data_IF_615801671847
#
_entry.id   IF_615801671847
#
_cell.length_a   1.000
_cell.length_b   1.000
_cell.length_c   1.000
_cell.angle_alpha   90.00
_cell.angle_beta   90.00
_cell.angle_gamma   90.00
#
_symmetry.space_group_name_H-M   'P 1'
#
loop_
_entity.id
_entity.type
_entity.pdbx_description
1 polymer ?
#
# COMPACT_ATOMS: atom_id res chain seq x y z
N UNK A 1 -1.86 -18.74 -27.82
CA UNK A 1 -1.78 -18.78 -26.33
C UNK A 1 -1.88 -16.91 -25.70
N UNK A 2 -2.81 -16.97 -25.56
CA UNK A 2 -3.39 -15.67 -25.20
C UNK A 2 -2.14 -14.66 -23.95
N UNK A 3 -2.84 -13.48 -23.90
CA UNK A 3 -2.28 -12.60 -23.36
C UNK A 3 -2.14 -12.81 -21.89
N UNK A 4 -2.73 -13.63 -21.14
CA UNK A 4 -3.36 -13.56 -19.69
C UNK A 4 -2.35 -14.70 -19.36
N UNK A 5 -2.23 -15.83 -20.41
CA UNK A 5 -1.36 -17.19 -20.56
C UNK A 5 0.11 -16.94 -20.44
N UNK A 6 0.42 -16.01 -21.65
CA UNK A 6 1.76 -15.70 -21.30
C UNK A 6 2.49 -14.50 -20.23
N UNK A 7 1.53 -13.95 -19.80
CA UNK A 7 1.98 -12.95 -18.13
C UNK A 7 2.11 -14.14 -17.47
N UNK A 8 1.44 -15.32 -17.00
CA UNK A 8 1.19 -16.52 -16.05
C UNK A 8 2.82 -17.35 -16.74
N UNK A 9 3.02 -17.26 -18.00
CA UNK A 9 4.29 -18.44 -17.92
C UNK A 9 5.55 -17.14 -17.93
N UNK A 10 5.78 -16.07 -17.94
CA UNK A 10 6.57 -14.96 -17.61
C UNK A 10 6.62 -14.97 -16.43
N UNK A 11 5.74 -14.95 -15.54
CA UNK A 11 5.78 -14.92 -14.09
C UNK A 11 6.76 -16.05 -13.55
N UNK A 12 6.03 -16.98 -13.88
CA UNK A 12 6.56 -18.78 -13.46
C UNK A 12 8.28 -18.67 -13.72
N UNK A 13 8.74 -18.04 -14.82
CA UNK A 13 10.40 -18.28 -15.53
C UNK A 13 10.84 -17.60 -14.60
N UNK A 14 10.83 -16.24 -14.87
CA UNK A 14 11.19 -14.82 -14.33
C UNK A 14 10.62 -14.65 -12.92
N UNK A 15 10.29 -15.15 -11.86
CA UNK A 15 9.60 -14.48 -10.58
C UNK A 15 10.22 -16.23 -9.79
N UNK A 16 11.08 -15.53 -8.35
CA UNK A 16 10.93 -16.77 -8.04
C UNK A 16 9.64 -17.21 -7.10
N UNK A 17 10.04 -18.56 -6.80
CA UNK A 17 8.70 -19.11 -6.10
C UNK A 17 8.42 -18.86 -5.04
N UNK A 18 9.00 -17.99 -4.10
CA UNK A 18 8.34 -16.95 -3.44
C UNK A 18 8.29 -15.55 -3.15
N UNK A 19 8.12 -15.17 -4.39
CA UNK A 19 8.11 -13.51 -4.78
C UNK A 19 6.89 -13.08 -4.63
N UNK A 20 5.48 -13.11 -4.25
CA UNK A 20 4.79 -12.75 -3.30
C UNK A 20 4.44 -12.80 -2.25
N UNK A 21 4.88 -13.73 -1.34
CA UNK A 21 5.56 -13.36 -0.10
C UNK A 21 6.15 -12.52 0.64
N UNK A 22 7.62 -12.57 -0.60
CA UNK A 22 8.92 -11.50 0.19
C UNK A 22 7.82 -10.21 -0.67
N UNK A 23 7.25 -10.15 -1.34
CA UNK A 23 6.60 -8.71 -1.99
C UNK A 23 5.10 -8.60 -0.93
N UNK A 24 5.19 -9.33 0.00
CA UNK A 24 3.56 -9.21 0.83
C UNK A 24 4.61 -8.27 1.73
N UNK A 25 5.35 -9.33 2.42
CA UNK A 25 6.55 -8.98 3.49
C UNK A 25 6.94 -7.65 3.02
N UNK A 26 7.54 -7.40 2.21
CA UNK A 26 8.11 -5.48 2.44
C UNK A 26 7.53 -4.73 2.23
N UNK A 27 5.93 -5.23 1.46
CA UNK A 27 5.10 -3.71 1.82
C UNK A 27 4.54 -3.53 3.48
N UNK A 28 4.28 -4.77 4.09
CA UNK A 28 4.19 -4.73 5.56
C UNK A 28 5.01 -4.27 6.45
N UNK A 29 6.54 -4.21 6.08
CA UNK A 29 7.67 -3.63 6.69
C UNK A 29 7.94 -2.05 5.99
N UNK A 30 7.17 -1.50 5.18
CA UNK A 30 7.33 -0.48 4.65
C UNK A 30 6.92 0.53 5.44
N UNK A 31 7.96 1.54 5.48
CA UNK A 31 7.60 2.80 6.65
C UNK A 31 8.31 4.07 5.48
N UNK A 32 6.70 5.24 6.34
CA UNK A 32 6.47 6.54 5.87
C UNK A 32 8.00 6.90 5.95
N UNK A 33 8.80 7.37 7.29
CA UNK A 33 9.99 8.05 7.34
C UNK A 33 9.74 9.67 7.22
N UNK A 34 10.89 9.89 6.40
CA UNK A 34 11.02 11.68 6.03
C UNK A 34 10.62 11.91 5.20
N UNK A 35 9.87 11.19 3.82
CA UNK A 35 9.04 11.35 2.99
C UNK A 35 7.92 11.57 2.80
N UNK A 36 7.21 12.75 2.32
CA UNK A 36 6.13 12.57 2.06
C UNK A 36 5.20 11.94 2.13
N UNK A 37 3.66 11.79 3.14
CA UNK A 37 3.04 10.41 3.05
C UNK A 37 2.00 10.43 1.31
N UNK A 38 2.00 11.01 0.32
CA UNK A 38 2.15 10.76 -0.85
C UNK A 38 3.28 10.14 -1.46
N UNK A 39 4.20 10.25 -1.11
CA UNK A 39 5.45 9.67 -1.89
C UNK A 39 5.65 7.87 -1.88
N UNK A 40 4.94 7.48 -0.42
CA UNK A 40 4.93 6.57 0.67
C UNK A 40 3.66 5.72 -0.14
N UNK A 41 2.96 6.30 -0.35
CA UNK A 41 1.15 5.54 -0.57
C UNK A 41 1.70 5.05 -2.17
N UNK A 42 2.38 5.76 -2.95
CA UNK A 42 2.31 5.79 -4.28
C UNK A 42 3.58 4.35 -4.24
N UNK A 43 4.28 4.23 -3.19
CA UNK A 43 5.27 3.15 -3.12
C UNK A 43 4.76 2.25 -3.16
N UNK A 44 3.80 1.95 -1.87
CA UNK A 44 2.95 0.78 -1.38
C UNK A 44 1.83 0.24 -2.13
N UNK A 45 1.13 1.18 -2.55
CA UNK A 45 0.76 0.81 -4.21
C UNK A 45 1.01 0.09 -4.96
N UNK A 46 1.94 0.92 -5.71
CA UNK A 46 2.33 0.06 -6.38
C UNK A 46 3.37 -1.20 -6.20
N UNK A 47 3.61 -1.36 -5.02
CA UNK A 47 4.11 -2.94 -4.93
C UNK A 47 2.72 -3.75 -4.54
N UNK A 48 1.52 -3.30 -4.21
CA UNK A 48 0.39 -4.12 -3.55
C UNK A 48 -0.32 -4.91 -5.33
N UNK A 49 0.44 -3.34 -6.31
CA UNK A 49 0.02 -3.73 -7.79
C UNK A 49 0.88 -5.18 -8.21
N UNK A 50 1.96 -5.25 -8.13
CA UNK A 50 2.44 -6.70 -8.02
C UNK A 50 1.95 -7.78 -7.77
N UNK A 51 1.29 -7.31 -6.62
CA UNK A 51 0.48 -8.66 -6.47
C UNK A 51 -0.86 -8.59 -6.84
N UNK A 52 -1.29 -8.20 -8.01
CA UNK A 52 -2.56 -7.75 -8.63
C UNK A 52 -2.88 -9.42 -8.78
N UNK A 53 -3.88 -10.18 -9.03
CA UNK A 53 -4.59 -11.43 -9.19
C UNK A 53 -3.87 -12.21 -8.58
N UNK A 54 -3.12 -12.27 -7.52
CA UNK A 54 -3.30 -13.22 -6.75
C UNK A 54 -3.35 -12.87 -4.68
N UNK A 55 -3.33 -14.27 -4.50
CA UNK A 55 -4.08 -14.42 -3.12
C UNK A 55 -3.44 -13.31 -1.97
N UNK A 56 -1.91 -12.62 -2.51
CA UNK A 56 -1.75 -12.01 -1.79
C UNK A 56 -1.81 -10.99 -1.68
N UNK A 57 -2.88 -10.22 -3.01
CA UNK A 57 -3.14 -9.17 -3.03
C UNK A 57 -4.12 -8.53 -2.03
N UNK A 58 -3.59 -7.55 -1.63
CA UNK A 58 -4.13 -6.52 -0.40
C UNK A 58 -5.30 -5.69 -1.07
N UNK A 59 -6.57 -5.67 -0.70
CA UNK A 59 -7.53 -4.96 -0.59
C UNK A 59 -7.48 -3.55 0.22
N UNK A 60 -8.46 -2.99 -0.71
CA UNK A 60 -8.69 -1.66 0.54
C UNK A 60 -8.38 -0.94 1.55
N UNK A 61 -8.76 -2.78 2.58
CA UNK A 61 -9.11 -2.54 4.06
C UNK A 61 -7.24 -2.95 4.94
N UNK A 62 -6.76 -4.11 3.76
CA UNK A 62 -5.69 -4.47 4.23
C UNK A 62 -4.74 -3.44 4.09
N UNK A 63 -4.73 -2.56 2.77
CA UNK A 63 -3.11 -1.73 2.58
C UNK A 63 -3.68 -0.45 3.20
N UNK A 64 -5.19 -0.22 3.14
CA UNK A 64 -4.86 0.93 4.16
C UNK A 64 -4.24 0.52 6.04
N UNK A 65 -4.82 -0.55 6.48
CA UNK A 65 -4.29 -1.07 7.76
C UNK A 65 -2.58 -0.73 7.76
N UNK A 66 -2.28 -1.52 6.46
CA UNK A 66 -0.52 -1.56 6.19
C UNK A 66 0.13 -0.09 5.95
N UNK A 67 -0.76 0.41 5.26
CA UNK A 67 -0.46 2.14 5.63
C UNK A 67 -0.37 2.94 7.04
N UNK A 68 -1.14 3.12 7.31
CA UNK A 68 -1.44 3.34 8.91
C UNK A 68 -0.50 2.97 10.26
N UNK A 69 -0.04 1.81 10.00
CA UNK A 69 0.74 0.94 10.63
C UNK A 69 2.46 1.39 10.06
N UNK A 70 2.44 1.87 8.99
CA UNK A 70 3.96 2.14 8.46
C UNK A 70 4.03 3.73 8.57
N UNK A 71 2.99 4.54 8.77
CA UNK A 71 2.43 6.13 8.87
C UNK A 71 3.70 6.70 9.83
N UNK A 72 4.47 7.54 9.53
CA UNK A 72 5.20 9.08 10.87
C UNK A 72 4.04 9.27 12.23
N UNK A 73 4.79 8.89 13.62
CA UNK A 73 3.74 9.12 14.47
C UNK A 73 3.16 10.06 14.20
N UNK A 74 3.74 11.24 14.07
CA UNK A 74 2.98 12.76 14.59
C UNK A 74 1.70 12.70 13.44
N UNK A 75 1.78 12.51 12.16
CA UNK A 75 0.29 12.20 11.44
C UNK A 75 -0.19 11.51 11.61
N UNK A 76 -0.06 10.25 12.11
CA UNK A 76 -1.14 9.23 12.95
C UNK A 76 -2.16 10.12 13.89
N UNK A 77 -0.67 10.62 14.89
CA UNK A 77 -1.58 11.30 15.76
C UNK A 77 -2.39 12.21 15.66
N UNK A 78 -2.28 13.17 14.77
CA UNK A 78 -2.72 14.21 13.84
C UNK A 78 -3.96 13.93 13.21
N UNK A 79 -4.03 12.44 12.27
CA UNK A 79 -5.52 11.51 11.77
C UNK A 79 -6.25 11.02 12.78
N UNK A 80 -5.73 10.84 14.03
CA UNK A 80 -6.52 10.17 15.25
C UNK A 80 -7.24 11.61 15.81
N UNK A 81 -7.05 13.00 15.81
CA UNK A 81 -7.37 13.65 16.24
C UNK A 81 -8.42 14.29 15.64
N UNK A 82 -8.19 14.52 14.22
CA UNK A 82 -9.16 14.78 12.72
C UNK A 82 -10.24 14.07 12.59
N UNK A 83 -9.75 12.67 13.24
CA UNK A 83 -11.17 11.85 13.17
C UNK A 83 -10.96 11.06 11.56
N UNK A 84 -9.93 10.84 11.22
CA UNK A 84 -9.65 10.58 9.63
C UNK A 84 -10.35 8.71 9.51
N UNK A 85 -10.06 8.25 10.71
CA UNK A 85 -10.76 6.55 10.91
C UNK A 85 -12.24 6.66 10.64
N UNK A 86 -12.87 7.45 10.55
CA UNK A 86 -14.77 7.75 10.52
C UNK A 86 -14.98 7.55 8.92
N UNK A 87 -13.68 8.17 7.61
CA UNK A 87 -13.79 8.29 6.29
C UNK A 87 -13.73 6.57 6.12
N UNK A 88 -14.64 6.15 5.67
CA UNK A 88 -14.49 4.70 5.11
C UNK A 88 -14.19 4.36 3.89
N UNK A 89 -14.38 5.37 2.65
CA UNK A 89 -13.97 5.10 1.50
C UNK A 89 -12.28 5.03 0.92
N UNK A 90 -11.74 4.50 0.72
CA UNK A 90 -10.17 4.68 0.96
C UNK A 90 -9.46 5.86 -0.11
N UNK A 91 -9.93 5.86 -1.08
CA UNK A 91 -9.87 7.01 -1.75
C UNK A 91 -10.16 8.18 -1.25
N UNK A 92 -11.19 8.46 -0.45
CA UNK A 92 -11.45 9.84 0.42
C UNK A 92 -10.30 9.95 1.70
N UNK A 93 -10.41 8.44 2.09
CA UNK A 93 -9.32 8.86 3.67
C UNK A 93 -7.74 8.95 2.88
N UNK A 94 -7.07 8.64 1.65
CA UNK A 94 -6.23 8.68 1.29
C UNK A 94 -5.83 10.50 0.99
N UNK A 95 -6.83 11.35 0.77
CA UNK A 95 -6.82 12.43 -0.32
C UNK A 95 -6.80 13.65 1.36
N UNK A 96 -7.57 12.69 2.65
CA UNK A 96 -7.63 13.56 4.17
C UNK A 96 -6.52 13.13 4.40
N UNK A 97 -5.94 12.44 4.58
CA UNK A 97 -4.00 12.16 5.12
C UNK A 97 -3.12 12.61 4.49
N UNK A 98 -3.51 12.86 3.19
CA UNK A 98 -2.74 13.36 2.24
C UNK A 98 -2.73 15.14 2.66
N UNK A 99 -3.39 15.94 2.59
CA UNK A 99 -4.06 16.79 3.05
C UNK A 99 -3.90 17.59 4.73
N UNK A 100 -3.37 16.56 5.48
CA UNK A 100 -2.97 16.60 7.02
C UNK A 100 -1.41 16.86 6.54
N UNK A 101 -0.78 15.62 5.69
CA UNK A 101 0.60 15.44 5.99
C UNK A 101 0.86 16.97 4.98
N UNK A 102 0.49 17.44 4.55
CA UNK A 102 1.01 18.88 3.75
C UNK A 102 0.69 19.83 4.58
N UNK A 103 0.01 20.04 5.59
CA UNK A 103 0.21 21.20 6.71
C UNK A 103 0.80 21.35 8.06
N UNK A 104 1.67 19.81 7.80
CA UNK A 104 2.67 19.50 8.64
C UNK A 104 4.31 20.68 8.50
#
# INVERSE_FOLDING_TARGET
MDWDTYKEQMRSIFLPVNSEYTTRMSILRMKQGSRPFIDYTLDVMGKNNLLARTDSFMNDDFIRNAIEAGMEADLAVECHRENTNSVVAFKAWMDEVKHLDEKR
#
